data_IF_018992417994
#
_entry.id   IF_018992417994
#
_cell.length_a   1.000
_cell.length_b   1.000
_cell.length_c   1.000
_cell.angle_alpha   90.00
_cell.angle_beta   90.00
_cell.angle_gamma   90.00
#
_symmetry.space_group_name_H-M   'P 1'
#
loop_
_entity.id
_entity.type
_entity.pdbx_description
1 polymer ?
#
# COMPACT_ATOMS: atom_id res chain seq x y z
N UNK A 1 29.26 4.34 61.18
CA UNK A 1 29.42 4.40 59.57
C UNK A 1 28.09 3.52 58.85
N UNK A 2 27.32 3.70 58.17
CA UNK A 2 26.40 3.18 57.39
C UNK A 2 26.91 3.02 56.39
N UNK A 3 26.94 2.50 55.14
CA UNK A 3 27.05 2.23 53.80
C UNK A 3 25.86 2.15 53.08
N UNK A 4 25.48 3.16 52.23
CA UNK A 4 23.82 3.43 51.59
C UNK A 4 24.48 2.57 50.10
N UNK A 5 23.76 1.70 49.85
CA UNK A 5 23.93 0.82 48.85
C UNK A 5 22.60 1.94 47.87
N UNK A 6 23.95 2.19 46.85
CA UNK A 6 23.04 3.20 46.06
C UNK A 6 22.69 1.96 44.80
N UNK A 7 21.45 1.35 45.02
CA UNK A 7 21.05 0.77 43.70
C UNK A 7 20.84 1.47 42.38
N UNK A 8 21.41 1.00 41.70
CA UNK A 8 21.60 1.47 40.19
C UNK A 8 20.42 0.76 39.10
N UNK A 9 18.97 1.28 39.03
CA UNK A 9 18.10 1.22 38.59
C UNK A 9 18.38 1.31 36.84
N UNK A 10 19.24 0.38 36.29
CA UNK A 10 19.30 0.87 34.42
C UNK A 10 17.59 0.80 33.70
N UNK A 11 17.49 2.10 33.44
CA UNK A 11 16.17 1.99 32.57
C UNK A 11 16.68 1.73 31.31
N UNK A 12 15.61 0.48 30.89
CA UNK A 12 15.53 -0.13 30.06
C UNK A 12 14.58 0.58 29.24
N UNK A 13 15.18 1.67 28.21
CA UNK A 13 13.87 2.46 27.35
C UNK A 13 13.67 0.98 26.44
N UNK A 14 12.94 -0.11 26.74
CA UNK A 14 11.76 -0.56 25.87
C UNK A 14 11.59 0.26 24.29
N UNK A 15 12.15 0.31 23.45
CA UNK A 15 12.24 1.01 22.34
C UNK A 15 10.61 0.22 21.44
N UNK A 16 9.27 0.78 22.22
CA UNK A 16 8.42 -0.40 21.37
C UNK A 16 8.01 0.68 19.83
N UNK A 17 8.53 -0.37 18.79
CA UNK A 17 8.14 0.16 17.65
C UNK A 17 6.86 0.74 17.57
N UNK A 18 7.04 1.88 17.32
CA UNK A 18 5.26 2.75 17.31
C UNK A 18 4.81 2.02 15.46
N UNK A 19 3.44 1.30 15.97
CA UNK A 19 2.96 0.96 15.02
C UNK A 19 2.63 1.86 14.28
N UNK A 20 3.46 2.23 13.24
CA UNK A 20 3.07 3.36 12.07
C UNK A 20 1.67 3.09 11.11
N UNK A 21 0.48 3.56 11.67
CA UNK A 21 -0.86 3.17 10.37
C UNK A 21 -0.52 3.71 9.59
N UNK A 22 -0.59 3.26 8.32
CA UNK A 22 -0.01 3.87 7.02
C UNK A 22 -1.78 4.58 6.87
N UNK A 23 -1.66 5.74 6.15
CA UNK A 23 -3.03 6.83 5.69
C UNK A 23 -2.80 6.35 4.08
N UNK A 24 -3.66 6.52 3.57
CA UNK A 24 -3.69 6.10 1.93
C UNK A 24 -4.67 6.95 1.53
N UNK A 25 -4.26 7.74 0.33
CA UNK A 25 -5.22 8.38 -0.51
C UNK A 25 -5.85 7.87 -1.20
N UNK A 26 -7.28 7.79 -1.10
CA UNK A 26 -8.20 6.92 -1.82
C UNK A 26 -9.23 7.89 -2.97
N UNK A 27 -9.34 8.88 -2.57
CA UNK A 27 -10.04 9.87 -3.75
C UNK A 27 -8.90 10.12 -5.21
N UNK A 28 -9.24 9.63 -6.25
CA UNK A 28 -8.85 9.97 -7.18
C UNK A 28 -8.92 10.98 -8.08
N UNK A 29 -9.16 12.04 -7.45
CA UNK A 29 -9.42 13.49 -7.91
C UNK A 29 -8.05 14.07 -6.72
N UNK A 30 -7.70 13.97 -5.68
CA UNK A 30 -6.45 13.51 -4.81
C UNK A 30 -5.25 13.35 -5.43
N UNK A 31 -5.43 12.17 -6.46
CA UNK A 31 -4.06 11.75 -6.84
C UNK A 31 -3.51 12.09 -7.43
N UNK A 32 -1.96 12.61 -6.83
CA UNK A 32 -0.96 13.61 -7.58
C UNK A 32 0.08 13.40 -8.21
N UNK A 33 0.16 11.59 -7.81
CA UNK A 33 1.05 10.89 -8.72
C UNK A 33 1.50 10.73 -10.07
N UNK A 34 0.06 11.29 -11.03
CA UNK A 34 0.01 11.32 -12.41
C UNK A 34 -0.48 12.29 -12.82
N UNK A 35 -0.55 12.66 -14.22
CA UNK A 35 -1.05 13.65 -14.85
C UNK A 35 -1.85 13.31 -15.32
N UNK A 36 -1.94 11.64 -16.01
CA UNK A 36 -3.14 11.30 -16.95
C UNK A 36 -4.59 11.35 -15.84
N UNK A 37 -5.99 10.81 -16.59
CA UNK A 37 -6.72 10.35 -15.89
C UNK A 37 -6.23 8.95 -15.02
N UNK A 38 -6.55 9.10 -13.46
CA UNK A 38 -5.90 8.19 -12.38
C UNK A 38 -7.07 7.12 -12.52
N UNK A 39 -6.65 6.00 -12.94
CA UNK A 39 -7.30 4.45 -12.44
C UNK A 39 -7.68 3.92 -11.38
N UNK A 40 -8.59 4.03 -10.24
CA UNK A 40 -8.52 2.58 -10.04
C UNK A 40 -9.21 1.27 -10.17
N UNK A 41 -8.84 0.22 -9.75
CA UNK A 41 -8.69 -1.14 -10.15
C UNK A 41 -10.21 -1.65 -9.12
N UNK A 42 -11.07 -2.29 -9.45
CA UNK A 42 -12.32 -3.08 -8.64
C UNK A 42 -11.99 -4.21 -8.66
N UNK A 43 -10.80 -5.31 -8.41
CA UNK A 43 -10.73 -6.88 -8.10
C UNK A 43 -10.50 -7.69 -7.24
N UNK A 44 -10.76 -8.53 -7.13
CA UNK A 44 -10.79 -9.50 -6.02
C UNK A 44 -11.98 -9.47 -5.31
N UNK A 45 -11.75 -10.45 -4.06
CA UNK A 45 -12.74 -10.26 -2.90
C UNK A 45 -12.37 -9.34 -1.94
N UNK A 46 -12.91 -8.82 -0.44
CA UNK A 46 -12.34 -7.45 0.16
C UNK A 46 -11.13 -8.54 1.05
N UNK A 47 -11.37 -9.66 1.30
CA UNK A 47 -10.39 -10.56 1.73
C UNK A 47 -9.13 -10.51 1.46
N UNK A 48 -9.05 -11.09 0.11
CA UNK A 48 -8.06 -10.51 -0.91
C UNK A 48 -7.19 -9.36 -0.74
N UNK A 49 -8.19 -8.06 -1.10
CA UNK A 49 -7.44 -6.82 -1.44
C UNK A 49 -7.29 -6.33 0.13
N UNK A 50 -7.69 -6.82 1.56
CA UNK A 50 -6.97 -6.81 2.58
C UNK A 50 -5.74 -7.85 2.66
N UNK A 51 -5.41 -8.95 2.47
CA UNK A 51 -4.25 -9.25 2.31
C UNK A 51 -3.01 -8.62 1.43
N UNK A 52 -4.08 -7.95 0.10
CA UNK A 52 -2.76 -7.04 -0.53
C UNK A 52 -1.98 -6.19 0.52
N UNK A 53 -2.83 -5.54 1.03
CA UNK A 53 -2.84 -4.21 1.56
C UNK A 53 -1.86 -4.12 2.63
N UNK A 54 -2.31 -5.69 3.59
CA UNK A 54 -1.44 -6.22 4.55
C UNK A 54 0.32 -6.71 4.08
N UNK A 55 0.11 -7.24 3.08
CA UNK A 55 1.40 -7.48 2.55
C UNK A 55 2.27 -6.02 2.22
N UNK A 56 1.46 -4.94 1.15
CA UNK A 56 2.09 -4.12 1.38
C UNK A 56 2.86 -3.22 2.47
N UNK A 57 1.89 -3.00 3.49
CA UNK A 57 1.86 -2.58 4.91
C UNK A 57 3.52 -2.94 5.16
N UNK A 58 3.96 -4.47 5.41
CA UNK A 58 5.57 -4.64 5.55
C UNK A 58 6.35 -4.53 4.74
N UNK A 59 6.27 -4.32 3.53
CA UNK A 59 6.76 -3.94 2.35
C UNK A 59 7.36 -2.36 2.57
N UNK A 60 6.51 -1.76 2.73
CA UNK A 60 6.54 0.04 3.06
C UNK A 60 7.87 0.38 3.75
N UNK A 61 8.65 0.92 3.16
CA UNK A 61 9.60 1.75 3.81
C UNK A 61 9.02 2.99 4.48
N UNK A 62 9.38 3.97 5.40
CA UNK A 62 8.73 5.50 5.66
C UNK A 62 8.74 6.41 3.96
N UNK A 63 7.50 6.76 4.07
CA UNK A 63 7.30 7.38 2.79
C UNK A 63 8.16 8.68 2.16
N UNK A 64 8.56 8.97 3.17
CA UNK A 64 9.83 9.90 3.00
C UNK A 64 11.08 9.54 2.44
N UNK A 65 11.25 8.21 2.46
CA UNK A 65 12.42 7.98 1.77
C UNK A 65 12.67 7.34 0.28
N UNK A 66 11.06 7.60 0.03
CA UNK A 66 11.19 7.36 -1.81
C UNK A 66 11.79 8.62 -2.58
N UNK A 67 12.57 8.30 -2.99
CA UNK A 67 13.41 9.20 -4.12
C UNK A 67 12.96 10.21 -5.49
N UNK A 68 11.97 8.97 -5.91
CA UNK A 68 10.85 8.97 -7.29
C UNK A 68 10.07 7.67 -6.82
N UNK A 69 8.95 8.86 -7.44
CA UNK A 69 7.60 8.11 -7.12
C UNK A 69 7.88 6.08 -8.19
N UNK A 70 7.15 5.63 -7.10
CA UNK A 70 7.08 4.11 -6.73
C UNK A 70 5.41 3.41 -7.02
N UNK A 71 5.51 2.68 -8.13
CA UNK A 71 4.04 1.98 -8.01
C UNK A 71 4.50 0.94 -6.88
N UNK A 72 3.66 0.19 -6.63
CA UNK A 72 3.57 -1.20 -6.37
C UNK A 72 2.46 -2.26 -7.09
N UNK A 73 3.07 -3.59 -6.87
CA UNK A 73 1.60 -4.14 -7.41
C UNK A 73 1.81 -4.96 -6.57
N UNK A 74 0.64 -6.02 -5.96
CA UNK A 74 0.03 -7.18 -6.15
C UNK A 74 0.25 -8.41 -6.68
N UNK A 75 1.42 -9.41 -6.63
CA UNK A 75 0.93 -10.43 -7.08
C UNK A 75 -0.04 -11.87 -6.54
N UNK A 76 -0.35 -12.50 -6.52
CA UNK A 76 -1.46 -13.24 -6.31
C UNK A 76 -1.78 -12.57 -4.62
N UNK A 77 -1.94 -11.28 -4.74
CA UNK A 77 -2.77 -10.55 -3.55
C UNK A 77 -2.18 -11.29 -2.10
N UNK A 78 -0.38 -11.55 -2.42
CA UNK A 78 0.26 -12.08 -1.57
C UNK A 78 1.80 -11.42 -1.31
N UNK A 79 2.79 -11.23 -2.41
CA UNK A 79 3.42 -10.96 -3.22
C UNK A 79 3.58 -9.29 -3.56
N UNK A 80 4.59 -8.62 -3.03
CA UNK A 80 4.53 -6.97 -3.59
C UNK A 80 5.85 -7.39 -4.65
N UNK A 81 5.58 -6.37 -5.90
CA UNK A 81 6.67 -6.18 -6.57
C UNK A 81 6.47 -4.86 -7.08
N UNK A 82 7.45 -4.48 -6.99
CA UNK A 82 7.57 -2.24 -7.34
C UNK A 82 8.13 -2.38 -8.52
N UNK A 83 7.65 -1.39 -9.51
CA UNK A 83 8.73 -0.30 -10.39
C UNK A 83 8.38 0.93 -10.24
N UNK A 84 9.84 1.33 -10.44
CA UNK A 84 10.12 2.89 -10.47
C UNK A 84 9.70 3.93 -11.39
N UNK A 85 9.40 5.06 -11.38
CA UNK A 85 8.58 5.68 -12.17
C UNK A 85 9.24 6.92 -12.43
N UNK A 86 9.88 7.28 -13.79
CA UNK A 86 10.83 8.23 -14.13
C UNK A 86 9.75 9.50 -14.40
N UNK A 87 11.09 10.84 -13.87
CA UNK A 87 10.13 11.77 -15.04
C UNK A 87 9.37 12.36 -13.42
N UNK A 88 9.42 11.87 -11.91
CA UNK A 88 9.08 12.79 -10.55
C UNK A 88 6.97 12.45 -10.55
N UNK A 89 6.39 11.39 -12.01
CA UNK A 89 5.86 11.44 -11.60
C UNK A 89 5.34 9.71 -12.58
N UNK A 90 4.29 9.14 -11.67
CA UNK A 90 4.03 7.81 -13.15
C UNK A 90 3.02 8.08 -14.56
N UNK A 91 3.41 8.11 -15.02
CA UNK A 91 2.58 7.85 -16.55
C UNK A 91 1.80 6.79 -16.42
N UNK A 92 1.00 6.56 -17.36
CA UNK A 92 0.15 5.32 -18.03
C UNK A 92 0.95 4.40 -18.31
N UNK A 93 2.06 4.95 -18.84
CA UNK A 93 2.72 3.73 -19.93
C UNK A 93 3.56 2.91 -19.27
N UNK A 94 4.24 4.08 -17.97
CA UNK A 94 4.91 2.87 -17.10
C UNK A 94 3.92 2.11 -15.77
N UNK A 95 3.18 2.53 -15.40
CA UNK A 95 1.92 1.85 -14.85
C UNK A 95 2.10 0.44 -15.47
N UNK A 96 1.66 0.56 -17.25
CA UNK A 96 1.18 -0.79 -17.85
C UNK A 96 3.05 -1.74 -17.93
N UNK A 97 4.10 -0.79 -18.07
CA UNK A 97 4.99 -1.88 -18.39
C UNK A 97 5.31 -2.39 -16.74
N UNK A 98 4.93 -1.71 -15.07
CA UNK A 98 5.62 -1.99 -14.25
C UNK A 98 4.83 -3.66 -14.48
N UNK A 99 3.33 -3.59 -14.41
CA UNK A 99 2.15 -3.89 -15.04
C UNK A 99 2.62 -5.61 -15.39
N UNK A 100 2.55 -5.37 -16.74
CA UNK A 100 3.51 -6.13 -17.83
C UNK A 100 4.48 -6.91 -17.21
N UNK A 101 5.78 -6.17 -16.24
CA UNK A 101 6.97 -7.31 -16.15
C UNK A 101 6.25 -8.21 -14.76
N UNK A 102 5.25 -7.58 -13.90
CA UNK A 102 4.66 -8.09 -12.77
C UNK A 102 4.10 -9.21 -12.87
N UNK A 103 3.64 -9.22 -14.00
CA UNK A 103 2.48 -10.60 -14.49
C UNK A 103 3.37 -11.55 -15.36
N UNK A 104 4.55 -10.88 -15.73
CA UNK A 104 5.65 -12.88 -16.36
C UNK A 104 5.09 -13.60 -15.55
N UNK A 105 5.18 -14.95 -16.16
CA UNK A 105 5.31 -16.23 -15.23
C UNK A 105 3.72 -17.21 -15.52
N UNK A 106 2.87 -17.09 -15.48
CA UNK A 106 1.58 -17.58 -16.74
C UNK A 106 0.19 -16.98 -16.26
N UNK A 107 -0.46 -17.81 -16.39
CA UNK A 107 -1.78 -17.66 -16.74
C UNK A 107 -2.86 -17.49 -15.69
N UNK A 108 -1.84 -18.50 -14.60
CA UNK A 108 -2.83 -18.69 -12.98
C UNK A 108 -2.71 -17.92 -12.25
N UNK A 109 -3.61 -18.32 -11.23
CA UNK A 109 -4.35 -16.54 -10.29
C UNK A 109 -3.12 -16.44 -9.37
N UNK A 110 -2.00 -17.53 -9.30
CA UNK A 110 -1.21 -16.84 -7.74
C UNK A 110 0.24 -15.96 -8.85
N UNK A 111 0.05 -15.97 -10.47
CA UNK A 111 0.77 -14.88 -11.04
C UNK A 111 -0.26 -13.92 -11.95
N UNK A 112 -1.44 -13.58 -11.54
CA UNK A 112 -1.70 -12.87 -11.91
C UNK A 112 -1.48 -11.46 -10.99
N UNK A 113 -1.27 -10.07 -11.34
CA UNK A 113 -1.04 -9.03 -10.78
C UNK A 113 -1.79 -7.72 -10.98
N UNK A 114 -2.02 -7.07 -10.06
CA UNK A 114 -2.98 -5.76 -9.53
C UNK A 114 -2.27 -4.59 -8.94
N UNK A 115 -2.68 -3.39 -10.13
CA UNK A 115 -2.07 -2.05 -9.60
C UNK A 115 -2.31 -2.02 -7.90
N UNK A 116 -1.92 -1.74 -6.85
CA UNK A 116 -1.81 -2.02 -5.47
C UNK A 116 -2.16 -0.29 -5.08
N UNK A 117 -0.60 0.04 -5.30
CA UNK A 117 -0.31 1.64 -4.79
C UNK A 117 0.61 2.39 -5.13
N UNK A 118 0.68 3.77 -5.04
CA UNK A 118 1.74 4.44 -5.33
C UNK A 118 2.62 4.90 -4.47
N UNK A 119 2.99 5.17 -4.19
CA UNK A 119 3.85 6.26 -3.35
C UNK A 119 5.16 7.55 -4.37
N UNK A 120 4.16 8.44 -4.04
CA UNK A 120 4.71 9.98 -4.19
C UNK A 120 4.59 10.82 -3.31
N UNK A 121 5.64 12.03 -3.33
CA UNK A 121 6.42 13.15 -2.50
C UNK A 121 5.69 12.59 -0.76
N UNK A 122 5.97 11.44 -0.24
CA UNK A 122 5.64 11.18 0.92
C UNK A 122 3.96 10.90 1.08
N UNK A 123 3.79 10.09 0.55
CA UNK A 123 1.96 10.11 0.56
C UNK A 123 2.00 8.82 -0.41
N UNK A 124 1.01 8.16 0.07
CA UNK A 124 0.95 6.70 -0.40
C UNK A 124 -0.75 7.19 -0.84
N UNK A 125 -1.00 6.58 -2.10
CA UNK A 125 -2.07 6.79 -3.08
C UNK A 125 -2.81 5.03 -3.09
N UNK A 126 -3.84 4.82 -3.08
CA UNK A 126 -4.38 3.36 -2.92
C UNK A 126 -5.30 3.45 -4.42
N UNK A 127 -4.98 2.59 -5.21
CA UNK A 127 -5.20 1.93 -6.62
C UNK A 127 -6.19 1.12 -6.61
N UNK A 128 -6.22 -0.32 -5.43
CA UNK A 128 -6.93 -1.75 -5.33
C UNK A 128 -8.14 -1.52 -4.97
N UNK A 129 -9.50 -1.93 -4.96
CA UNK A 129 -10.70 -2.08 -4.38
C UNK A 129 -10.84 -3.18 -4.41
N UNK A 130 -11.62 -3.88 -3.57
CA UNK A 130 -12.20 -4.96 -3.90
C UNK A 130 -13.61 -4.97 -4.85
N UNK A 131 -13.43 -6.06 -5.80
CA UNK A 131 -14.99 -5.90 -6.80
C UNK A 131 -15.85 -5.74 -6.28
N UNK A 132 -17.05 -5.06 -6.53
CA UNK A 132 -18.88 -4.76 -6.04
C UNK A 132 -19.26 -6.32 -6.31
N UNK A 133 -19.32 -7.30 -5.27
CA UNK A 133 -20.02 -8.23 -6.09
C UNK A 133 -21.48 -7.52 -4.87
N UNK A 134 -22.77 -8.11 -5.52
CA UNK A 134 -24.19 -8.32 -5.14
C UNK A 134 -24.42 -6.27 -4.89
N UNK A 135 -24.32 -5.90 -5.80
CA UNK A 135 -24.30 -4.32 -6.00
C UNK A 135 -25.80 -3.97 -5.19
N UNK A 136 -26.42 -3.66 -4.20
CA UNK A 136 -27.77 -3.60 -3.49
C UNK A 136 -27.62 -1.82 -3.52
N UNK A 137 -28.76 -1.04 -4.86
CA UNK A 137 -29.01 -0.07 -4.52
C UNK A 137 -29.75 0.60 -3.34
N UNK A 138 -30.19 0.00 -2.24
CA UNK A 138 -30.93 0.05 -0.90
C UNK A 138 -29.78 0.56 0.41
N UNK A 139 -28.62 -0.04 -0.43
CA UNK A 139 -27.68 0.03 0.72
C UNK A 139 -26.84 1.55 0.64
N UNK A 140 -26.83 2.03 1.75
CA UNK A 140 -25.34 2.81 2.03
C UNK A 140 -24.35 2.41 1.29
N UNK A 141 -23.92 3.34 0.20
CA UNK A 141 -22.64 3.06 -0.04
C UNK A 141 -21.29 3.00 0.78
N UNK A 142 -20.49 2.10 1.35
CA UNK A 142 -19.26 2.08 1.99
C UNK A 142 -18.46 2.32 1.52
N UNK A 143 -17.66 3.19 1.01
CA UNK A 143 -16.30 3.61 0.78
C UNK A 143 -15.11 3.15 1.40
N UNK A 144 -14.60 1.52 0.78
CA UNK A 144 -13.54 0.96 0.91
C UNK A 144 -12.23 1.66 1.38
N UNK A 145 -11.72 1.65 2.71
CA UNK A 145 -10.67 2.36 2.81
C UNK A 145 -9.74 1.35 3.28
N UNK A 146 -8.43 1.35 2.66
CA UNK A 146 -7.19 0.17 3.38
C UNK A 146 -6.29 0.82 4.40
N UNK A 147 -6.12 -0.11 4.99
CA UNK A 147 -4.94 0.08 6.41
C UNK A 147 -6.13 0.23 7.94
N UNK A 148 -7.87 0.43 7.69
CA UNK A 148 -8.63 0.73 8.70
C UNK A 148 -8.60 -0.58 9.33
N UNK A 149 -7.59 -1.39 10.27
CA UNK A 149 -8.30 -1.68 11.59
C UNK A 149 -8.68 -1.24 12.97
N UNK A 150 -9.68 -1.44 12.25
CA UNK A 150 -10.53 -0.63 13.61
C UNK A 150 -11.33 -2.23 14.21
#
# INVERSE_FOLDING_TARGET
MPRSLISAFALLVLHIPASHAWECETDPAKFRFTSDSPSTFNLGEREEVDRAYAALAKHLQPLQGYRAPRIFYSKGFSAIREHDCKAGKCTAMEVLEGLQECGAGGMSRQDACYPLAVVHEGRLYCLLYPGQKDFDPSRPFTPYVPFNNS
#
